data_IF_942159541508
#
_entry.id   IF_942159541508
#
_cell.length_a   1.000
_cell.length_b   1.000
_cell.length_c   1.000
_cell.angle_alpha   90.00
_cell.angle_beta   90.00
_cell.angle_gamma   90.00
#
_symmetry.space_group_name_H-M   'P 1'
#
loop_
_entity.id
_entity.type
_entity.pdbx_description
1 polymer ?
#
# COMPACT_ATOMS: atom_id res chain seq x y z
N UNK A 1 0.14 17.12 -5.22
CA UNK A 1 -1.01 16.26 -4.94
C UNK A 1 -1.97 16.11 -4.45
N UNK A 2 -3.31 16.48 -5.47
CA UNK A 2 -5.10 16.86 -4.87
C UNK A 2 -4.97 15.30 -3.87
N UNK A 3 -5.97 15.23 -2.78
CA UNK A 3 -6.12 14.31 -2.15
C UNK A 3 -7.52 14.19 -1.63
N UNK A 4 -8.54 13.68 -1.96
CA UNK A 4 -9.32 13.70 -2.15
C UNK A 4 -10.12 12.46 -1.48
N UNK A 5 -9.52 11.06 -1.41
CA UNK A 5 -9.80 9.90 -0.80
C UNK A 5 -8.69 9.88 0.50
N UNK A 6 -9.38 9.39 1.60
CA UNK A 6 -8.86 9.65 2.70
C UNK A 6 -7.59 7.80 2.86
N UNK A 7 -6.78 8.28 3.09
CA UNK A 7 -5.28 7.25 2.93
C UNK A 7 -4.10 7.01 1.76
N UNK A 8 -4.66 7.94 0.80
CA UNK A 8 -4.12 8.27 -0.43
C UNK A 8 -2.45 9.20 -0.38
N UNK A 9 -2.35 10.24 0.70
CA UNK A 9 -1.16 10.70 0.58
C UNK A 9 -0.12 9.61 0.75
N UNK A 10 -0.58 8.69 2.19
CA UNK A 10 0.46 7.66 2.61
C UNK A 10 0.96 6.51 1.65
N UNK A 11 0.21 6.15 0.90
CA UNK A 11 0.51 5.75 0.03
C UNK A 11 1.49 5.53 -1.17
N UNK A 12 1.37 7.05 -1.55
CA UNK A 12 2.74 7.82 -2.29
C UNK A 12 3.56 8.12 -1.53
N UNK A 13 3.37 8.11 -0.17
CA UNK A 13 4.93 8.40 0.61
C UNK A 13 5.68 7.29 0.63
N UNK A 14 4.92 5.78 0.80
CA UNK A 14 5.41 4.50 0.56
C UNK A 14 6.20 4.11 -0.77
N UNK A 15 5.66 4.51 -1.66
CA UNK A 15 5.86 4.74 -3.13
C UNK A 15 7.39 5.23 -3.08
N UNK A 16 7.16 6.69 -3.02
CA UNK A 16 8.42 7.64 -3.48
C UNK A 16 9.81 6.74 -1.90
N UNK A 17 9.31 6.11 -1.29
CA UNK A 17 10.24 5.50 -0.72
C UNK A 17 10.84 3.94 -1.15
N UNK A 18 10.30 3.45 -2.04
CA UNK A 18 9.77 2.23 -2.60
C UNK A 18 10.91 2.72 -3.88
N UNK A 19 11.03 3.80 -4.50
CA UNK A 19 11.70 4.10 -5.92
C UNK A 19 13.14 4.57 -5.38
N UNK A 20 13.71 4.46 -4.03
CA UNK A 20 15.06 4.87 -3.92
C UNK A 20 15.32 5.69 -3.60
N UNK A 21 14.24 7.39 -3.44
CA UNK A 21 14.03 8.37 -3.20
C UNK A 21 13.83 8.88 -1.59
N UNK A 22 14.55 9.51 -1.09
CA UNK A 22 14.64 10.28 0.79
C UNK A 22 13.50 11.26 0.61
N UNK A 23 12.35 10.74 1.36
CA UNK A 23 11.16 11.92 1.62
C UNK A 23 11.39 12.84 2.78
N UNK A 24 12.43 14.42 2.43
CA UNK A 24 12.97 15.29 2.98
C UNK A 24 11.36 15.90 4.05
N UNK A 25 10.66 16.63 3.54
CA UNK A 25 9.49 17.01 4.64
C UNK A 25 8.22 16.36 3.88
N UNK A 26 7.04 15.90 4.31
CA UNK A 26 5.75 16.09 3.87
C UNK A 26 4.62 17.31 4.44
N UNK A 27 4.15 17.75 3.38
CA UNK A 27 2.87 18.57 4.20
C UNK A 27 1.72 18.18 3.86
N UNK A 28 0.73 18.43 4.49
CA UNK A 28 -0.93 18.58 4.06
C UNK A 28 -1.19 19.62 4.39
N UNK A 29 -1.64 20.07 3.46
CA UNK A 29 -2.01 21.62 3.46
C UNK A 29 -3.80 21.49 3.10
N UNK A 30 -4.89 22.01 3.50
CA UNK A 30 -6.48 22.16 3.04
C UNK A 30 -6.33 23.36 2.52
N UNK A 31 -6.85 23.46 0.90
CA UNK A 31 -7.33 24.87 0.03
C UNK A 31 -8.11 24.55 -0.74
N UNK A 32 -9.35 25.66 -0.08
CA UNK A 32 -10.56 25.55 -0.94
C UNK A 32 -11.59 24.53 -0.86
N UNK A 33 -11.38 24.01 0.56
CA UNK A 33 -12.56 22.59 0.72
C UNK A 33 -11.49 21.46 0.15
N UNK A 34 -10.27 21.85 0.13
CA UNK A 34 -9.95 20.12 -0.78
C UNK A 34 -8.10 20.39 0.06
N UNK A 35 -8.39 18.99 -0.16
CA UNK A 35 -7.04 18.34 1.06
C UNK A 35 -5.65 18.39 -0.14
N UNK A 36 -4.16 18.93 0.00
CA UNK A 36 -3.48 19.00 -0.84
C UNK A 36 -2.27 18.37 -0.20
N UNK A 37 -1.81 17.51 -0.90
CA UNK A 37 0.11 17.08 -0.13
C UNK A 37 0.92 17.42 -1.16
N UNK A 38 2.10 18.03 -0.23
CA UNK A 38 3.19 18.42 -0.69
C UNK A 38 4.13 17.50 -0.57
N UNK A 39 5.66 17.12 -1.32
CA UNK A 39 6.47 16.03 -0.61
C UNK A 39 7.72 16.89 -1.21
N UNK A 40 8.87 17.17 -0.56
CA UNK A 40 10.37 17.54 -0.76
C UNK A 40 10.67 16.43 -0.98
N UNK A 41 11.71 15.88 -1.98
CA UNK A 41 12.20 14.57 -1.95
C UNK A 41 13.76 14.52 -2.31
N UNK A 42 14.52 13.86 -1.92
CA UNK A 42 16.15 14.16 -2.27
C UNK A 42 16.41 12.63 -3.27
N UNK A 43 16.86 13.01 -4.19
CA UNK A 43 16.66 11.73 -5.68
C UNK A 43 18.47 11.26 -5.80
N UNK A 44 18.77 10.15 -5.86
CA UNK A 44 20.29 9.86 -5.50
C UNK A 44 20.66 10.79 -8.05
N UNK A 45 21.80 10.75 -7.30
CA UNK A 45 22.47 11.21 -9.01
C UNK A 45 22.11 10.42 -9.89
N UNK A 46 21.95 9.38 -10.54
CA UNK A 46 21.05 8.25 -11.11
C UNK A 46 20.06 8.86 -12.04
N UNK A 47 19.11 9.49 -11.01
CA UNK A 47 17.64 9.09 -11.26
C UNK A 47 17.43 10.49 -11.66
N UNK A 48 16.49 10.83 -13.10
CA UNK A 48 16.54 12.04 -14.03
C UNK A 48 15.20 12.10 -13.32
N UNK A 49 15.07 13.42 -13.32
CA UNK A 49 13.61 14.13 -13.02
C UNK A 49 12.28 13.69 -13.68
N UNK A 50 12.27 12.90 -15.31
CA UNK A 50 11.67 12.66 -16.10
C UNK A 50 10.91 11.32 -15.64
N UNK A 51 12.05 10.45 -15.10
CA UNK A 51 12.15 9.57 -14.75
C UNK A 51 10.84 9.44 -12.96
N UNK A 52 11.33 10.63 -12.35
CA UNK A 52 10.57 10.51 -10.93
C UNK A 52 9.08 11.39 -11.30
N UNK A 53 8.95 12.41 -12.56
CA UNK A 53 7.90 12.35 -13.19
C UNK A 53 6.76 11.23 -13.84
N UNK A 54 7.19 10.42 -14.38
CA UNK A 54 6.92 9.10 -15.15
C UNK A 54 6.08 8.24 -14.20
N UNK A 55 6.97 7.73 -12.99
CA UNK A 55 6.53 6.75 -11.95
C UNK A 55 5.45 7.29 -11.59
N UNK A 56 5.56 8.91 -10.82
CA UNK A 56 4.64 9.97 -10.12
C UNK A 56 3.25 9.65 -10.89
N UNK A 57 3.21 9.99 -11.67
CA UNK A 57 2.06 10.24 -12.86
C UNK A 57 1.17 8.76 -13.38
N UNK A 58 2.06 8.02 -13.12
CA UNK A 58 1.69 6.50 -13.55
C UNK A 58 1.22 5.78 -12.29
N UNK A 59 1.67 6.38 -11.09
CA UNK A 59 0.88 5.66 -9.69
C UNK A 59 -0.43 6.61 -9.17
N UNK A 60 -0.39 7.58 -9.76
CA UNK A 60 -1.32 8.47 -9.44
C UNK A 60 -2.70 8.35 -10.25
N UNK A 61 -2.26 7.83 -11.54
CA UNK A 61 -2.89 7.21 -12.06
C UNK A 61 -3.92 5.90 -12.20
N UNK A 62 -2.90 5.03 -11.72
CA UNK A 62 -3.40 3.57 -11.04
C UNK A 62 -4.72 3.82 -9.91
N UNK A 63 -3.90 4.63 -8.99
CA UNK A 63 -4.67 4.74 -7.50
C UNK A 63 -5.89 5.64 -7.55
N UNK A 64 -6.08 6.60 -8.86
CA UNK A 64 -7.00 7.15 -9.27
C UNK A 64 -8.29 6.81 -10.14
N UNK A 65 -7.54 5.42 -10.95
CA UNK A 65 -8.39 4.25 -11.85
C UNK A 65 -8.78 2.87 -10.59
N UNK A 66 -8.07 2.72 -9.46
CA UNK A 66 -8.37 1.59 -8.82
C UNK A 66 -9.73 2.40 -7.45
N UNK A 67 -9.96 3.82 -7.47
CA UNK A 67 -11.46 3.87 -6.75
C UNK A 67 -12.41 3.35 -7.19
N UNK A 68 -12.46 2.32 -7.77
CA UNK A 68 -13.35 1.08 -7.67
C UNK A 68 -12.98 -0.48 -7.89
N UNK A 69 -12.49 -0.88 -6.25
CA UNK A 69 -12.73 -2.18 -5.85
C UNK A 69 -13.46 -2.28 -5.12
N UNK A 70 -14.56 -2.59 -5.20
CA UNK A 70 -15.68 -3.07 -4.45
C UNK A 70 -15.18 -4.01 -2.90
N UNK A 71 -15.30 -4.14 -1.72
CA UNK A 71 -15.26 -5.25 -0.78
C UNK A 71 -15.68 -6.11 -1.65
N UNK A 72 -15.14 -7.38 -2.10
CA UNK A 72 -15.71 -8.67 -2.14
C UNK A 72 -13.93 -9.24 -2.82
N UNK A 73 -13.35 -10.00 -1.99
CA UNK A 73 -13.24 -11.11 -1.92
C UNK A 73 -12.36 -11.94 -1.02
N UNK A 74 -13.94 -12.32 -0.61
CA UNK A 74 -13.87 -14.16 0.46
C UNK A 74 -14.98 -15.18 -0.66
N UNK A 75 -14.59 -15.45 -1.40
CA UNK A 75 -15.29 -16.66 -1.84
C UNK A 75 -14.04 -17.76 -2.26
N UNK A 76 -13.67 -19.00 -2.02
CA UNK A 76 -12.90 -19.75 -3.11
C UNK A 76 -12.11 -20.29 -2.59
N UNK A 77 -11.91 -21.08 -1.19
CA UNK A 77 -11.80 -21.82 -0.73
C UNK A 77 -12.27 -23.46 -0.23
N UNK A 78 -12.75 -23.59 -1.39
CA UNK A 78 -13.46 -24.99 -1.43
C UNK A 78 -12.26 -26.15 -2.30
N UNK A 79 -10.95 -25.85 -1.01
CA UNK A 79 -9.99 -27.35 -1.41
C UNK A 79 -9.89 -28.18 -0.65
N UNK A 80 -10.67 -29.54 -1.06
CA UNK A 80 -10.10 -30.39 0.07
C UNK A 80 -8.99 -30.91 -0.44
N UNK A 81 -8.19 -31.27 0.68
CA UNK A 81 -7.36 -32.44 1.05
C UNK A 81 -7.14 -33.07 2.39
N UNK A 82 -7.02 -33.42 2.69
CA UNK A 82 -6.70 -34.32 4.61
C UNK A 82 -5.54 -34.29 4.81
N UNK A 83 -5.34 -34.27 5.98
CA UNK A 83 -4.21 -34.07 6.26
C UNK A 83 -4.62 -34.44 7.95
N UNK A 84 -4.66 -35.58 8.11
CA UNK A 84 -4.40 -36.67 9.39
C UNK A 84 -3.32 -36.05 10.15
N UNK A 85 -2.70 -35.11 11.03
CA UNK A 85 -1.56 -35.72 11.97
C UNK A 85 -2.52 -36.71 13.17
N UNK A 86 -1.96 -37.79 13.69
CA UNK A 86 -2.09 -38.69 14.39
C UNK A 86 -1.06 -38.11 15.13
N UNK A 87 -1.30 -37.59 16.40
CA UNK A 87 -0.58 -38.04 17.71
C UNK A 87 -0.91 -39.09 18.83
N UNK A 88 -0.48 -39.88 19.43
CA UNK A 88 -1.55 -40.22 20.78
C UNK A 88 -1.17 -39.87 21.78
N UNK A 89 -1.87 -39.03 22.45
CA UNK A 89 -1.78 -38.91 24.48
C UNK A 89 -2.04 -39.65 24.86
N UNK A 90 -1.12 -40.77 25.70
CA UNK A 90 -1.29 -42.19 26.24
C UNK A 90 -0.82 -41.37 27.33
N UNK A 91 -1.72 -41.96 28.48
CA UNK A 91 -1.80 -42.00 29.83
C UNK A 91 -3.27 -41.40 30.29
N UNK A 92 -3.83 -41.84 31.35
CA UNK A 92 -4.08 -43.02 32.53
C UNK A 92 -3.54 -42.27 33.63
N UNK A 93 -4.32 -42.21 34.44
CA UNK A 93 -4.37 -42.81 35.73
C UNK A 93 -5.24 -42.12 36.84
N UNK A 94 -6.23 -43.26 37.50
CA UNK A 94 -7.10 -43.05 37.99
C UNK A 94 -6.84 -42.16 39.38
N UNK A 95 -7.48 -41.34 40.31
CA UNK A 95 -8.15 -42.04 41.27
C UNK A 95 -9.32 -41.40 41.92
#
# INVERSE_FOLDING_TARGET
MLCEQRGFFLEIADWIRSLGMTILKGVIETRINKIWARFTVEASRDVTRMEIFMQLVNILEQTMKSGGISETMLDGIKATIPFTNTLPVTGGCSM
#
